data_IF_126338632628
#
_entry.id   IF_126338632628
#
_cell.length_a   1.000
_cell.length_b   1.000
_cell.length_c   1.000
_cell.angle_alpha   90.00
_cell.angle_beta   90.00
_cell.angle_gamma   90.00
#
_symmetry.space_group_name_H-M   'P 1'
#
loop_
_entity.id
_entity.type
_entity.pdbx_description
1 polymer ?
#
# COMPACT_ATOMS: atom_id res chain seq x y z
N UNK A 1 -10.53 -3.93 22.06
CA UNK A 1 -10.50 -2.77 21.61
C UNK A 1 -11.08 -3.08 20.02
N UNK A 2 -12.21 -2.36 19.74
CA UNK A 2 -12.94 -2.68 18.20
C UNK A 2 -12.07 -2.35 17.33
N UNK A 3 -11.58 -3.37 16.76
CA UNK A 3 -10.33 -3.18 15.48
C UNK A 3 -10.59 -2.28 14.07
N UNK A 4 -11.57 -2.00 13.82
CA UNK A 4 -12.70 -1.48 13.56
C UNK A 4 -12.55 0.19 13.60
N UNK A 5 -12.18 0.76 14.78
CA UNK A 5 -12.11 2.10 15.89
C UNK A 5 -10.69 2.89 14.72
N UNK A 6 -9.58 1.77 14.70
CA UNK A 6 -8.24 2.28 14.29
C UNK A 6 -8.03 2.22 12.81
N UNK A 7 -8.80 1.64 12.40
CA UNK A 7 -9.00 2.06 10.86
C UNK A 7 -9.91 3.19 10.17
N UNK A 8 -10.70 3.42 10.91
CA UNK A 8 -11.75 4.87 11.31
C UNK A 8 -10.77 5.97 11.17
N UNK A 9 -9.90 5.87 12.15
CA UNK A 9 -9.16 6.60 12.61
C UNK A 9 -8.33 7.19 11.73
N UNK A 10 -7.82 6.37 11.70
CA UNK A 10 -6.48 6.14 10.21
C UNK A 10 -6.95 6.96 9.08
N UNK A 11 -7.92 6.38 8.51
CA UNK A 11 -8.82 6.92 7.72
C UNK A 11 -9.22 8.18 7.40
N UNK A 12 -9.29 8.85 8.65
CA UNK A 12 -9.70 10.03 8.65
C UNK A 12 -8.84 11.17 8.61
N UNK A 13 -7.64 10.45 9.66
CA UNK A 13 -6.13 11.08 9.60
C UNK A 13 -5.72 11.03 7.87
N UNK A 14 -5.74 10.10 6.80
CA UNK A 14 -5.30 10.30 5.32
C UNK A 14 -6.53 10.91 4.77
N UNK A 15 -7.77 11.25 5.07
CA UNK A 15 -8.55 11.77 4.01
C UNK A 15 -9.18 11.19 3.62
N UNK A 16 -9.25 9.72 3.84
CA UNK A 16 -9.85 8.82 2.45
C UNK A 16 -10.97 7.98 3.22
N UNK A 17 -11.98 8.37 2.04
CA UNK A 17 -13.27 6.96 2.28
C UNK A 17 -12.82 5.64 2.17
N UNK A 18 -13.38 4.42 3.02
CA UNK A 18 -12.58 3.69 3.19
C UNK A 18 -13.90 2.30 2.88
N UNK A 19 -15.27 3.18 2.29
CA UNK A 19 -16.41 2.42 1.98
C UNK A 19 -16.26 2.19 0.44
N UNK A 20 -15.09 2.79 -0.39
CA UNK A 20 -15.33 2.53 -2.08
C UNK A 20 -14.86 1.55 -2.12
N UNK A 21 -14.72 0.39 -2.93
CA UNK A 21 -14.04 -0.76 -3.48
C UNK A 21 -12.80 -0.50 -4.51
N UNK A 22 -12.67 0.96 -5.20
CA UNK A 22 -11.15 1.56 -5.18
C UNK A 22 -10.74 2.32 -4.17
N UNK A 23 -9.44 1.84 -4.09
CA UNK A 23 -8.78 3.22 -2.95
C UNK A 23 -7.69 4.03 -3.66
N UNK A 24 -7.51 5.17 -3.64
CA UNK A 24 -6.14 6.19 -3.69
C UNK A 24 -5.34 6.71 -2.84
N UNK A 25 -4.83 5.91 -2.25
CA UNK A 25 -3.84 6.22 -1.18
C UNK A 25 -2.25 6.65 -1.57
N UNK A 26 -2.44 8.21 -1.40
CA UNK A 26 -0.77 8.99 -1.17
C UNK A 26 0.14 9.12 0.08
N UNK A 27 1.05 9.10 -0.05
CA UNK A 27 1.99 9.44 0.70
C UNK A 27 2.24 8.51 2.17
N UNK A 28 1.93 6.76 1.85
CA UNK A 28 1.34 6.15 2.70
C UNK A 28 2.79 6.13 3.55
N UNK A 29 2.64 6.04 4.83
CA UNK A 29 4.12 5.56 5.95
C UNK A 29 3.85 4.25 6.57
N UNK A 30 2.65 3.78 6.47
CA UNK A 30 1.97 2.60 7.33
C UNK A 30 0.43 2.22 6.82
N UNK A 31 0.28 1.10 7.07
CA UNK A 31 -1.18 0.93 6.85
C UNK A 31 -1.71 -0.24 8.32
N UNK A 32 -2.64 0.55 8.44
CA UNK A 32 -3.31 -0.64 9.84
C UNK A 32 -3.44 -1.83 9.65
N UNK A 33 -3.06 -2.93 10.64
CA UNK A 33 -3.20 -4.52 9.83
C UNK A 33 -4.93 -4.64 9.91
N UNK A 34 -5.83 -3.95 9.87
CA UNK A 34 -7.15 -3.97 9.69
C UNK A 34 -7.49 -3.37 8.59
N UNK A 35 -6.57 -2.61 7.60
CA UNK A 35 -6.64 -2.37 6.71
C UNK A 35 -6.74 -3.60 5.38
N UNK A 36 -6.30 -4.46 5.91
CA UNK A 36 -6.44 -5.74 5.08
C UNK A 36 -7.91 -6.37 5.19
N UNK A 37 -8.85 -6.09 5.66
CA UNK A 37 -9.91 -6.46 6.01
C UNK A 37 -11.10 -5.83 5.09
N UNK A 38 -10.88 -5.03 4.56
CA UNK A 38 -11.23 -4.05 3.41
C UNK A 38 -11.51 -5.54 2.23
N UNK A 39 -12.83 -5.15 1.76
CA UNK A 39 -13.20 -5.74 0.55
C UNK A 39 -12.70 -4.72 -0.93
N UNK A 40 -11.68 -4.66 -0.82
CA UNK A 40 -10.86 -3.63 -1.79
C UNK A 40 -10.58 -4.68 -3.09
N UNK A 41 -11.26 -4.31 -4.28
CA UNK A 41 -10.92 -4.36 -5.58
C UNK A 41 -9.92 -4.00 -6.42
N UNK A 42 -9.58 -2.49 -6.17
CA UNK A 42 -8.59 -1.73 -6.50
C UNK A 42 -7.82 -0.89 -5.39
N UNK A 43 -6.73 -1.01 -5.91
CA UNK A 43 -5.41 -0.34 -4.79
C UNK A 43 -4.90 0.47 -5.45
N UNK A 44 -4.18 2.02 -5.99
CA UNK A 44 -3.80 2.89 -5.80
C UNK A 44 -2.98 3.16 -4.95
N UNK A 45 -1.37 2.81 -4.56
CA UNK A 45 -0.66 3.51 -3.45
C UNK A 45 0.08 4.51 -3.81
N UNK A 46 0.63 5.37 -3.48
CA UNK A 46 1.82 5.77 -3.34
C UNK A 46 2.80 5.79 -2.02
N UNK A 47 3.31 4.81 -1.89
CA UNK A 47 4.15 5.07 -0.98
C UNK A 47 5.82 5.79 -0.90
N UNK A 48 5.35 7.18 0.08
CA UNK A 48 6.34 7.80 0.19
C UNK A 48 7.59 7.54 1.12
N UNK A 49 8.62 7.03 0.58
CA UNK A 49 9.79 6.80 0.67
C UNK A 49 10.57 8.09 2.64
N UNK A 50 10.54 7.47 3.51
CA UNK A 50 11.12 8.62 4.80
C UNK A 50 11.94 7.50 5.67
N UNK A 51 12.53 7.76 6.53
CA UNK A 51 13.00 7.38 7.45
C UNK A 51 12.23 6.13 8.66
N UNK A 52 11.09 6.66 8.39
CA UNK A 52 9.81 6.11 9.21
C UNK A 52 8.80 4.99 8.74
N UNK A 53 9.15 4.90 7.15
CA UNK A 53 8.40 4.48 6.22
C UNK A 53 8.08 2.43 6.41
N UNK A 54 7.06 2.40 7.21
CA UNK A 54 7.26 1.05 7.83
C UNK A 54 6.51 -0.34 6.39
N UNK A 55 7.74 -0.09 4.97
CA UNK A 55 7.17 -0.06 3.69
C UNK A 55 7.11 -2.73 3.64
N UNK A 56 7.77 -2.64 4.60
CA UNK A 56 7.27 -4.18 5.13
C UNK A 56 5.92 -4.77 5.15
N UNK A 57 5.92 -3.69 6.25
CA UNK A 57 4.37 -4.18 6.96
C UNK A 57 3.30 -3.59 5.91
N UNK A 58 3.57 -2.55 5.13
CA UNK A 58 2.53 -2.10 3.88
C UNK A 58 2.60 -3.11 3.16
N UNK A 59 3.50 -3.84 2.75
CA UNK A 59 3.27 -4.80 1.17
C UNK A 59 2.69 -5.97 1.93
N UNK A 60 2.95 -6.60 3.28
CA UNK A 60 2.62 -7.39 3.71
C UNK A 60 0.64 -7.43 4.41
N UNK A 61 0.46 -6.38 4.67
CA UNK A 61 -0.75 -5.78 4.86
C UNK A 61 -1.67 -6.32 3.71
N UNK A 62 -1.42 -5.47 2.25
CA UNK A 62 -1.35 -5.95 0.96
C UNK A 62 -1.65 -7.08 0.17
N UNK A 63 -0.70 -7.73 0.92
CA UNK A 63 -0.95 -9.43 0.38
C UNK A 63 -2.00 -10.01 1.42
N UNK A 64 -2.60 -9.66 2.23
CA UNK A 64 -3.65 -10.10 2.81
C UNK A 64 -5.48 -9.56 2.55
N UNK A 65 -5.17 -8.37 1.32
CA UNK A 65 -6.58 -8.25 0.62
C UNK A 65 -6.63 -9.49 -0.35
N UNK A 66 -7.56 -10.17 0.16
CA UNK A 66 -7.96 -11.21 -0.93
C UNK A 66 -9.09 -11.30 -1.72
N UNK A 67 -9.51 -9.96 -1.84
CA UNK A 67 -10.08 -9.31 -2.93
C UNK A 67 -9.84 -8.78 -4.13
N UNK A 68 -8.81 -8.22 -3.77
CA UNK A 68 -7.58 -7.30 -4.55
C UNK A 68 -7.61 -7.65 -6.00
N UNK A 69 -8.27 -7.02 -7.12
CA UNK A 69 -7.80 -7.45 -8.49
C UNK A 69 -7.14 -6.51 -9.03
N UNK A 70 -6.86 -5.72 -8.46
CA UNK A 70 -5.62 -4.42 -9.21
C UNK A 70 -5.40 -3.85 -8.65
N UNK A 71 -3.85 -3.47 -8.36
CA UNK A 71 -2.73 -3.14 -7.59
C UNK A 71 -1.73 -2.51 -8.15
N UNK A 72 -1.50 -1.03 -7.94
CA UNK A 72 -1.13 0.00 -8.75
C UNK A 72 0.49 0.17 -7.23
N UNK A 73 1.51 0.20 -7.25
CA UNK A 73 2.06 0.41 -6.26
C UNK A 73 3.26 1.65 -6.75
N UNK A 74 3.23 2.73 -6.36
CA UNK A 74 3.89 3.92 -6.76
C UNK A 74 5.26 4.02 -6.01
N UNK A 75 6.65 4.27 -5.87
CA UNK A 75 7.38 4.56 -5.11
C UNK A 75 8.41 6.11 -5.18
N UNK A 76 7.65 6.74 -4.02
CA UNK A 76 8.11 8.19 -4.34
C UNK A 76 9.49 8.33 -3.30
N UNK A 77 10.79 8.70 -3.91
CA UNK A 77 11.77 8.51 -3.16
C UNK A 77 12.47 10.14 -3.17
N UNK A 78 12.41 10.77 -1.96
CA UNK A 78 13.12 12.18 -2.19
C UNK A 78 14.68 12.08 -1.97
N UNK A 79 15.10 10.83 -1.32
CA UNK A 79 16.26 10.71 -1.28
C UNK A 79 17.25 9.57 -2.53
N UNK A 80 18.16 10.41 -3.32
CA UNK A 80 19.32 9.63 -4.35
C UNK A 80 19.56 8.22 -3.77
N UNK A 81 19.97 8.35 -1.92
CA UNK A 81 20.90 7.53 -1.17
C UNK A 81 20.11 6.44 -1.07
N UNK A 82 18.09 6.33 -0.68
CA UNK A 82 17.43 5.35 0.42
C UNK A 82 17.07 4.72 -0.43
N UNK A 83 16.83 4.56 -1.82
CA UNK A 83 16.35 4.22 -2.98
C UNK A 83 16.56 2.72 -3.29
N UNK A 84 17.89 2.22 -3.39
CA UNK A 84 17.59 0.76 -3.04
C UNK A 84 17.13 -0.11 -2.67
N UNK A 85 16.77 0.15 -1.28
CA UNK A 85 16.23 -1.19 -0.52
C UNK A 85 14.45 -1.54 -0.38
N UNK A 86 14.20 -0.53 -0.49
CA UNK A 86 12.30 -0.45 -0.83
C UNK A 86 12.36 -1.38 -2.46
N UNK A 87 12.77 -0.79 -3.18
CA UNK A 87 12.38 -1.04 -4.39
C UNK A 87 12.54 -2.58 -4.87
N UNK A 88 14.12 -3.15 -4.15
CA UNK A 88 14.26 -4.47 -4.42
C UNK A 88 13.94 -5.20 -3.59
N UNK A 89 12.89 -4.48 -2.33
CA UNK A 89 12.13 -5.48 -1.73
C UNK A 89 10.11 -5.96 -2.07
N UNK A 90 10.27 -4.42 -2.95
CA UNK A 90 8.91 -5.01 -3.94
C UNK A 90 9.26 -6.06 -4.48
N UNK A 91 10.11 -5.62 -5.55
CA UNK A 91 10.28 -6.57 -6.49
C UNK A 91 10.93 -8.05 -5.98
N UNK A 92 11.44 -8.20 -5.13
CA UNK A 92 10.89 -9.66 -4.47
C UNK A 92 9.67 -9.85 -3.71
N UNK A 93 8.92 -9.05 -3.82
CA UNK A 93 7.61 -9.53 -2.79
C UNK A 93 7.12 -10.66 -3.80
N UNK A 94 6.40 -11.56 -3.06
CA UNK A 94 5.83 -12.75 -4.06
C UNK A 94 4.04 -12.20 -3.68
N UNK A 95 3.97 -11.91 -5.02
CA UNK A 95 2.29 -10.92 -5.24
C UNK A 95 1.49 -12.94 -5.82
N UNK A 96 1.85 -14.02 -6.23
CA UNK A 96 1.18 -14.94 -6.12
C UNK A 96 0.20 -15.16 -5.48
N UNK A 97 0.65 -14.80 -3.96
CA UNK A 97 -0.32 -15.41 -2.85
C UNK A 97 -1.85 -14.58 -2.81
N UNK A 98 -1.50 -13.00 -4.02
CA UNK A 98 -3.32 -12.29 -4.36
C UNK A 98 -3.74 -13.34 -5.40
N UNK A 99 -4.46 -14.24 -5.26
CA UNK A 99 -5.18 -15.29 -6.11
C UNK A 99 -5.87 -14.76 -7.08
N UNK A 100 -6.45 -12.97 -6.79
CA UNK A 100 -7.69 -12.63 -7.96
C UNK A 100 -6.78 -11.58 -8.69
N UNK A 101 -5.81 -11.15 -8.38
CA UNK A 101 -4.78 -10.31 -8.82
C UNK A 101 -4.69 -10.08 -10.05
N UNK A 102 -5.24 -9.47 -11.22
CA UNK A 102 -5.62 -9.40 -12.64
C UNK A 102 -4.67 -8.70 -13.19
N UNK A 103 -4.28 -7.11 -12.52
CA UNK A 103 -3.04 -6.36 -12.75
C UNK A 103 -2.33 -5.82 -11.40
N UNK A 104 -1.34 -5.96 -11.97
CA UNK A 104 -0.38 -5.20 -10.81
C UNK A 104 0.91 -4.44 -11.79
N UNK A 105 0.64 -3.15 -11.39
CA UNK A 105 1.81 -2.23 -11.54
C UNK A 105 2.51 -1.58 -10.71
N UNK A 106 3.93 -1.80 -10.74
CA UNK A 106 5.01 -1.24 -10.28
C UNK A 106 5.24 0.20 -10.65
N UNK A 107 5.89 0.96 -9.71
CA UNK A 107 5.96 2.68 -11.18
C UNK A 107 6.90 2.94 -10.06
N UNK A 108 7.96 3.28 -11.02
CA UNK A 108 8.57 3.91 -9.59
C UNK A 108 8.75 5.30 -10.39
N UNK A 109 8.06 6.12 -9.13
CA UNK A 109 8.75 7.21 -8.79
C UNK A 109 10.12 8.36 -9.05
N UNK A 110 10.55 8.11 -10.15
CA UNK A 110 11.72 8.82 -10.63
C UNK A 110 11.87 9.06 -11.72
N UNK A 111 11.91 10.44 -12.21
CA UNK A 111 12.07 11.17 -13.60
C UNK A 111 10.80 12.46 -13.75
N UNK A 112 10.84 13.59 -13.01
CA UNK A 112 11.34 14.66 -13.33
C UNK A 112 11.91 15.95 -13.05
#
# INVERSE_FOLDING_TARGET
>A
MDSNANLEIWAKEQGVDISEDDLWLRNVKSLPSEFATLPLKELYITIKETETTQYKEILQTILQIKTLESLTIECESHAAQIAPAYKKAILATDFSTLKNLKGLRLINGGGF
#
